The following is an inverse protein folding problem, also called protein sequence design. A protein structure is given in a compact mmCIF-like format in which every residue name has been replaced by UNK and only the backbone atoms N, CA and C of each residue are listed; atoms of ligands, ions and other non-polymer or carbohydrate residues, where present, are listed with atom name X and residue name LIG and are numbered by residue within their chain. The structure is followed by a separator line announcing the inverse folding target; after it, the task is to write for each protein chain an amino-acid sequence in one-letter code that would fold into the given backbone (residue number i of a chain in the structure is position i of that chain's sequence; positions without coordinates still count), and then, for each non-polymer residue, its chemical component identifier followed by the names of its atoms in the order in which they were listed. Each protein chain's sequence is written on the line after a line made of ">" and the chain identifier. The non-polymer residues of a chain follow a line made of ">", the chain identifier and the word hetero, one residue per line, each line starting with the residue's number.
data_IF_932409645878
#
_entry.id   IF_932409645878
#
_cell.length_a   1.000
_cell.length_b   1.000
_cell.length_c   1.000
_cell.angle_alpha   90.00
_cell.angle_beta   90.00
_cell.angle_gamma   90.00
#
_symmetry.space_group_name_H-M   'P 1'
#
loop_
_entity.id
_entity.type
_entity.pdbx_description
1 polymer ?
#
# COMPACT_ATOMS: atom_id res chain seq x y z
N UNK A 1 -64.63 -49.42 28.29
CA UNK A 1 -63.49 -50.53 28.73
C UNK A 1 -62.08 -49.72 28.81
N UNK A 2 -61.28 -49.58 29.64
CA UNK A 2 -59.60 -48.84 29.62
C UNK A 2 -59.35 -47.62 28.79
N UNK A 3 -59.17 -46.31 29.10
CA UNK A 3 -57.98 -46.49 30.29
C UNK A 3 -56.98 -45.65 30.04
N UNK A 4 -56.84 -44.69 29.60
CA UNK A 4 -55.40 -44.01 29.46
C UNK A 4 -54.83 -42.67 30.07
N UNK A 5 -54.17 -42.42 30.82
CA UNK A 5 -54.13 -41.42 31.81
C UNK A 5 -53.26 -40.10 31.11
N UNK A 6 -54.07 -38.99 31.78
CA UNK A 6 -53.28 -37.59 31.67
C UNK A 6 -52.09 -37.07 32.39
N UNK A 7 -51.19 -36.95 31.46
CA UNK A 7 -50.23 -36.25 32.12
C UNK A 7 -49.75 -34.76 31.43
N UNK A 8 -50.21 -33.79 31.87
CA UNK A 8 -49.89 -32.24 31.80
C UNK A 8 -48.42 -31.89 31.79
N UNK A 9 -48.22 -31.91 30.87
CA UNK A 9 -46.48 -31.27 30.61
C UNK A 9 -46.71 -29.91 30.69
N UNK A 10 -46.07 -29.53 31.82
CA UNK A 10 -45.69 -28.18 32.00
C UNK A 10 -44.36 -27.94 31.12
N UNK A 11 -44.39 -27.13 30.07
CA UNK A 11 -43.65 -26.72 29.43
C UNK A 11 -42.73 -25.29 30.00
N UNK A 12 -42.20 -25.29 30.79
CA UNK A 12 -41.37 -23.94 31.13
C UNK A 12 -40.83 -22.80 30.09
N UNK A 13 -41.52 -22.09 29.75
CA UNK A 13 -40.38 -21.15 28.90
C UNK A 13 -40.06 -20.34 29.64
N UNK A 14 -38.75 -20.24 29.35
CA UNK A 14 -37.22 -18.98 29.98
C UNK A 14 -38.22 -17.49 29.31
N UNK A 15 -37.85 -16.83 30.35
CA UNK A 15 -38.23 -15.55 30.32
C UNK A 15 -36.97 -15.13 29.96
N UNK A 16 -36.69 -14.77 28.55
CA UNK A 16 -35.11 -14.03 27.87
C UNK A 16 -35.47 -12.47 28.18
N UNK A 17 -35.09 -12.10 29.43
CA UNK A 17 -34.98 -10.59 30.00
C UNK A 17 -33.54 -10.10 30.11
N UNK A 18 -32.91 -10.92 30.58
CA UNK A 18 -31.42 -11.07 30.74
C UNK A 18 -30.36 -11.05 30.21
N UNK A 19 -30.28 -11.10 28.74
CA UNK A 19 -29.50 -10.90 27.70
C UNK A 19 -28.68 -9.62 27.01
N UNK A 20 -29.66 -8.84 27.58
CA UNK A 20 -29.76 -7.56 26.73
C UNK A 20 -29.08 -6.63 27.41
N UNK A 21 -28.84 -6.65 28.23
CA UNK A 21 -27.79 -5.50 29.68
C UNK A 21 -26.57 -6.10 29.44
N UNK A 22 -25.90 -7.07 29.62
CA UNK A 22 -24.77 -7.54 29.45
C UNK A 22 -23.68 -6.78 27.97
N UNK A 23 -24.38 -7.07 27.00
CA UNK A 23 -24.20 -6.80 25.50
C UNK A 23 -24.22 -4.90 25.33
N UNK A 24 -24.63 -4.38 26.05
CA UNK A 24 -24.89 -3.20 26.29
C UNK A 24 -23.87 -2.61 26.86
N UNK A 25 -23.31 -3.43 28.37
CA UNK A 25 -22.79 -2.64 29.43
C UNK A 25 -21.11 -3.15 28.75
N UNK A 26 -21.17 -3.82 27.02
CA UNK A 26 -19.64 -3.94 27.24
C UNK A 26 -19.37 -3.32 25.67
N UNK A 27 -20.04 -2.71 25.37
CA UNK A 27 -20.11 -1.77 24.41
C UNK A 27 -19.99 -0.49 24.77
N UNK A 28 -20.40 -0.39 25.98
CA UNK A 28 -19.90 1.11 26.43
C UNK A 28 -18.10 0.70 27.37
N UNK A 29 -18.15 -0.18 27.51
CA UNK A 29 -16.95 0.00 28.44
C UNK A 29 -15.90 -0.63 26.80
N UNK A 30 -15.93 -0.97 25.78
CA UNK A 30 -15.04 -1.01 24.76
C UNK A 30 -15.07 0.69 24.40
N UNK A 31 -16.81 1.26 24.12
CA UNK A 31 -16.26 2.87 23.85
C UNK A 31 -15.47 3.51 24.75
N UNK A 32 -15.45 3.13 25.92
CA UNK A 32 -14.36 3.19 27.10
C UNK A 32 -13.26 3.63 26.58
N UNK A 33 -12.62 2.27 26.03
CA UNK A 33 -11.00 1.94 25.95
C UNK A 33 -11.04 2.04 24.33
N UNK A 34 -12.11 2.73 23.49
CA UNK A 34 -11.81 3.69 22.36
C UNK A 34 -11.57 5.18 22.73
N UNK A 35 -12.15 5.67 23.40
CA UNK A 35 -11.80 6.90 23.87
C UNK A 35 -9.99 7.13 23.88
N UNK A 36 -9.44 6.56 24.06
CA UNK A 36 -7.74 7.08 24.16
C UNK A 36 -7.22 6.77 22.35
N UNK A 37 -8.08 5.82 21.78
CA UNK A 37 -7.77 5.65 20.43
C UNK A 37 -8.48 6.62 18.93
N UNK A 38 -8.99 6.82 19.26
CA UNK A 38 -10.18 7.56 18.56
C UNK A 38 -10.36 9.36 18.00
N UNK A 39 -8.78 9.36 17.81
CA UNK A 39 -9.33 10.73 16.61
C UNK A 39 -9.55 10.20 15.90
N UNK A 40 -9.97 11.13 13.94
CA UNK A 40 -10.10 10.47 13.00
C UNK A 40 -8.46 10.35 12.39
N UNK A 41 -8.37 9.43 11.39
CA UNK A 41 -6.88 8.99 11.25
C UNK A 41 -5.85 10.16 11.07
N UNK A 42 -5.94 11.36 10.92
CA UNK A 42 -5.01 12.53 11.56
C UNK A 42 -5.01 13.27 12.30
N UNK A 43 -5.53 13.05 13.90
CA UNK A 43 -5.64 13.62 14.87
C UNK A 43 -4.17 13.42 15.71
N UNK A 44 -2.94 12.41 15.18
CA UNK A 44 -2.09 12.20 16.12
C UNK A 44 -1.35 13.17 16.27
N UNK A 45 -1.45 13.95 17.10
CA UNK A 45 -0.72 15.22 17.33
C UNK A 45 0.49 14.88 18.20
N UNK A 46 1.75 15.41 17.85
CA UNK A 46 2.85 16.04 18.30
C UNK A 46 2.16 17.01 19.64
N UNK A 47 2.62 16.57 20.48
CA UNK A 47 2.35 17.43 21.88
C UNK A 47 2.98 18.69 21.76
N UNK A 48 2.11 19.70 21.52
CA UNK A 48 2.10 21.01 21.50
C UNK A 48 3.39 21.52 23.10
N UNK A 49 4.54 22.47 22.49
CA UNK A 49 5.09 23.35 23.64
C UNK A 49 5.14 24.50 22.57
N UNK A 50 4.14 25.22 22.38
CA UNK A 50 3.95 26.75 22.21
C UNK A 50 5.17 27.29 22.96
N UNK A 51 6.40 27.80 22.35
CA UNK A 51 6.53 29.19 22.35
C UNK A 51 7.02 29.95 20.97
N UNK A 52 6.55 31.43 20.52
CA UNK A 52 6.33 31.99 19.70
C UNK A 52 7.45 32.61 20.20
N UNK A 53 8.15 33.90 18.91
CA UNK A 53 9.28 34.17 18.07
C UNK A 53 9.85 34.72 18.29
N UNK A 54 11.34 34.53 17.55
CA UNK A 54 12.17 35.47 17.32
C UNK A 54 13.78 34.93 17.14
N UNK A 55 14.34 35.73 16.01
CA UNK A 55 15.08 35.47 15.45
C UNK A 55 16.64 34.43 14.73
N UNK A 56 16.32 34.49 13.29
CA UNK A 56 17.85 34.01 12.78
C UNK A 56 19.30 34.23 13.54
N UNK A 57 19.76 33.31 13.51
CA UNK A 57 21.56 33.64 13.12
C UNK A 57 22.06 32.66 12.38
N UNK A 58 22.38 32.90 11.41
CA UNK A 58 23.81 32.88 10.58
C UNK A 58 24.70 31.58 10.60
N UNK A 59 25.08 31.06 9.55
CA UNK A 59 26.32 30.44 9.63
C UNK A 59 27.44 30.58 9.95
N UNK A 60 28.21 30.10 11.14
CA UNK A 60 29.69 30.38 11.71
C UNK A 60 30.31 28.97 11.77
N UNK A 61 31.08 28.96 10.81
CA UNK A 61 31.61 27.80 11.06
C UNK A 61 32.82 28.04 11.99
N UNK A 62 33.10 27.17 12.67
CA UNK A 62 34.76 26.86 13.91
C UNK A 62 34.67 25.75 14.29
N UNK A 63 36.68 25.46 13.70
CA UNK A 63 36.77 24.35 13.86
C UNK A 63 37.14 24.29 15.22
N UNK A 64 37.37 23.07 16.11
CA UNK A 64 38.03 22.67 17.44
C UNK A 64 38.26 21.35 17.73
N UNK A 65 39.12 20.22 17.14
CA UNK A 65 40.44 19.80 18.07
C UNK A 65 39.99 18.46 18.77
N UNK A 66 40.06 17.46 19.04
CA UNK A 66 39.96 16.16 19.28
C UNK A 66 40.56 16.10 20.51
N UNK A 67 40.61 15.62 21.68
CA UNK A 67 41.35 14.73 22.82
C UNK A 67 41.14 13.07 23.07
N UNK A 68 41.68 12.80 23.06
CA UNK A 68 41.69 10.98 22.89
C UNK A 68 41.08 10.25 24.00
N UNK A 69 41.37 8.93 24.28
CA UNK A 69 41.02 7.58 24.95
C UNK A 69 39.85 7.23 25.23
N UNK A 70 39.19 6.07 25.07
CA UNK A 70 39.63 4.64 25.28
C UNK A 70 38.74 3.63 25.13
N UNK A 71 39.09 2.24 24.67
CA UNK A 71 38.15 1.56 23.72
C UNK A 71 37.02 0.68 24.29
N UNK A 72 36.28 0.42 24.52
CA UNK A 72 35.32 -0.55 24.63
C UNK A 72 34.52 -1.56 23.47
N UNK A 73 34.46 -2.68 24.15
CA UNK A 73 34.90 -4.04 23.18
C UNK A 73 33.95 -4.33 22.05
N UNK A 74 34.53 -4.21 20.68
CA UNK A 74 33.47 -4.94 19.72
C UNK A 74 32.42 -5.63 19.65
N UNK A 75 31.41 -5.61 20.24
CA UNK A 75 30.63 -7.05 19.96
C UNK A 75 30.23 -7.54 18.59
N UNK A 76 31.35 -8.75 18.63
CA UNK A 76 31.77 -9.81 17.10
C UNK A 76 30.46 -9.94 16.56
N UNK A 77 29.68 -9.21 15.70
CA UNK A 77 28.60 -9.99 14.65
C UNK A 77 29.05 -11.55 14.42
N UNK A 78 28.43 -12.24 13.90
CA UNK A 78 28.12 -13.77 13.76
C UNK A 78 29.35 -14.02 12.75
N UNK A 79 30.07 -15.07 12.53
CA UNK A 79 31.41 -15.25 11.70
C UNK A 79 31.02 -15.64 10.19
N UNK A 80 29.53 -15.69 10.18
CA UNK A 80 28.61 -16.73 9.12
C UNK A 80 28.53 -15.70 8.01
N UNK A 81 27.86 -14.45 8.50
CA UNK A 81 26.94 -13.80 7.60
C UNK A 81 28.17 -12.58 6.87
N UNK A 82 29.41 -12.45 7.52
CA UNK A 82 30.61 -12.06 7.16
C UNK A 82 31.62 -12.56 6.03
N UNK A 83 31.19 -13.93 5.82
CA UNK A 83 31.82 -14.56 4.94
C UNK A 83 31.24 -14.87 3.47
N UNK A 84 29.71 -14.37 3.90
CA UNK A 84 28.76 -14.50 2.70
C UNK A 84 29.25 -13.32 1.91
N UNK A 85 29.03 -12.34 2.85
CA UNK A 85 28.95 -10.91 1.92
C UNK A 85 30.51 -10.09 1.24
N UNK A 86 31.67 -11.14 2.07
CA UNK A 86 32.94 -11.35 1.35
C UNK A 86 32.87 -12.03 -0.12
N UNK A 87 32.31 -13.12 -0.33
CA UNK A 87 32.18 -14.23 -1.48
C UNK A 87 31.65 -13.46 -2.69
N UNK A 88 30.36 -12.93 -1.98
CA UNK A 88 29.03 -12.08 -2.68
C UNK A 88 30.18 -10.88 -3.60
N UNK A 89 30.52 -10.17 -2.51
CA UNK A 89 31.42 -8.92 -3.17
C UNK A 89 32.69 -9.77 -3.91
N UNK A 90 33.11 -10.70 -4.02
CA UNK A 90 34.05 -10.98 -4.63
C UNK A 90 33.38 -11.69 -5.72
N UNK A 91 32.57 -11.78 -6.24
CA UNK A 91 31.98 -12.74 -7.03
C UNK A 91 31.37 -11.28 -8.00
N UNK A 92 31.18 -10.11 -7.89
CA UNK A 92 30.63 -8.95 -8.15
C UNK A 92 32.10 -8.29 -8.83
N UNK A 93 32.89 -8.25 -7.70
CA UNK A 93 34.62 -8.17 -8.22
C UNK A 93 35.21 -8.60 -9.60
N UNK A 94 34.42 -10.18 -9.64
CA UNK A 94 35.02 -10.51 -10.87
C UNK A 94 34.12 -10.57 -12.21
N UNK A 95 33.32 -9.60 -11.82
CA UNK A 95 32.57 -10.09 -12.92
C UNK A 95 31.30 -11.15 -13.73
N UNK A 96 31.91 -12.05 -12.35
CA UNK A 96 31.22 -13.15 -12.66
C UNK A 96 29.51 -13.32 -12.76
N UNK A 97 28.82 -12.64 -11.70
CA UNK A 97 27.53 -12.84 -11.89
C UNK A 97 26.91 -12.00 -13.58
N UNK A 98 27.24 -11.12 -13.68
CA UNK A 98 27.24 -10.33 -15.20
C UNK A 98 27.66 -11.59 -15.95
N UNK A 99 28.38 -12.47 -16.19
CA UNK A 99 28.82 -13.36 -16.90
C UNK A 99 27.82 -14.23 -17.10
N UNK A 100 27.29 -14.78 -15.58
CA UNK A 100 26.24 -15.86 -15.40
C UNK A 100 24.57 -15.51 -16.10
N UNK A 101 24.10 -14.28 -15.27
CA UNK A 101 23.51 -13.43 -15.87
C UNK A 101 23.49 -13.45 -17.52
N UNK A 102 24.09 -13.07 -18.11
CA UNK A 102 24.44 -12.98 -19.92
C UNK A 102 24.53 -14.49 -20.44
N UNK A 103 24.92 -15.46 -19.99
CA UNK A 103 24.67 -16.89 -20.31
C UNK A 103 23.52 -17.85 -20.09
N UNK A 104 22.47 -16.87 -19.16
CA UNK A 104 21.11 -17.57 -18.80
C UNK A 104 20.33 -17.48 -19.62
N UNK A 105 20.21 -16.05 -20.15
CA UNK A 105 19.61 -15.20 -21.39
C UNK A 105 19.20 -15.65 -22.45
N UNK A 106 19.82 -16.79 -23.18
CA UNK A 106 19.56 -17.31 -24.60
C UNK A 106 18.45 -18.02 -24.46
N UNK A 107 17.65 -18.43 -23.32
CA UNK A 107 16.33 -19.40 -23.69
C UNK A 107 15.32 -18.88 -23.00
N UNK A 108 14.48 -17.88 -23.96
CA UNK A 108 13.26 -17.83 -23.77
C UNK A 108 12.36 -16.85 -24.65
N UNK A 109 11.85 -17.41 -25.68
CA UNK A 109 10.92 -16.39 -26.85
C UNK A 109 10.44 -15.42 -26.39
N UNK A 110 9.84 -15.41 -24.98
CA UNK A 110 8.77 -13.71 -24.74
C UNK A 110 9.35 -12.98 -23.79
N UNK A 111 10.54 -13.34 -23.51
CA UNK A 111 10.99 -12.03 -22.80
C UNK A 111 12.48 -10.76 -23.02
N UNK A 112 12.80 -11.62 -24.36
CA UNK A 112 13.91 -10.77 -25.12
C UNK A 112 13.61 -9.68 -24.70
N UNK A 113 12.86 -8.75 -25.06
CA UNK A 113 13.17 -7.47 -24.64
C UNK A 113 13.33 -7.03 -23.01
N UNK A 114 12.94 -7.65 -22.51
CA UNK A 114 13.06 -7.22 -20.70
C UNK A 114 14.79 -7.80 -20.28
N UNK A 115 15.28 -8.73 -21.21
CA UNK A 115 16.97 -9.22 -21.16
C UNK A 115 17.89 -7.99 -21.99
N UNK A 116 16.98 -7.98 -22.91
CA UNK A 116 18.29 -6.62 -23.28
C UNK A 116 18.19 -5.39 -23.10
N UNK A 117 16.78 -4.90 -21.88
CA UNK A 117 16.91 -3.69 -21.47
C UNK A 117 18.26 -4.52 -19.91
N UNK A 118 18.08 -5.43 -19.64
CA UNK A 118 18.97 -5.40 -18.21
C UNK A 118 20.58 -5.81 -18.61
N UNK A 119 20.92 -6.05 -20.47
CA UNK A 119 22.07 -6.16 -20.37
C UNK A 119 22.38 -4.61 -21.16
N UNK A 120 21.35 -3.71 -21.26
CA UNK A 120 21.71 -2.63 -21.72
C UNK A 120 22.21 -1.81 -20.18
N UNK A 121 21.54 -1.90 -19.35
CA UNK A 121 21.96 -1.49 -17.77
C UNK A 121 22.95 -1.58 -17.09
N UNK A 122 23.74 -3.09 -17.98
CA UNK A 122 25.38 -3.85 -17.62
C UNK A 122 25.70 -3.07 -17.80
N UNK A 123 25.63 -2.38 -19.23
CA UNK A 123 26.62 -1.67 -20.14
C UNK A 123 26.96 -2.38 -21.32
N UNK A 124 26.16 -3.45 -21.92
CA UNK A 124 26.52 -4.63 -22.71
C UNK A 124 26.25 -3.08 -23.83
N UNK A 125 27.33 -2.95 -24.93
CA UNK A 125 27.47 -2.13 -26.32
C UNK A 125 26.32 -2.68 -26.56
N UNK A 126 25.66 -1.95 -27.62
CA UNK A 126 24.49 -2.27 -28.26
C UNK A 126 24.95 -1.30 -29.72
N UNK A 127 24.58 -2.30 -30.66
CA UNK A 127 24.53 -1.25 -32.18
C UNK A 127 23.36 -1.27 -32.56
N UNK A 128 22.48 0.26 -32.64
CA UNK A 128 21.15 1.05 -33.35
C UNK A 128 20.56 1.33 -31.90
N UNK A 129 19.10 1.53 -32.18
CA UNK A 129 18.29 2.42 -30.91
C UNK A 129 18.29 1.40 -29.77
N UNK A 130 17.97 1.73 -28.42
CA UNK A 130 17.81 1.35 -27.85
C UNK A 130 16.85 0.03 -27.04
N UNK A 131 17.26 -1.05 -26.43
CA UNK A 131 15.59 -1.68 -25.67
C UNK A 131 14.98 -1.06 -25.42
N UNK A 132 15.19 -0.41 -24.22
CA UNK A 132 14.43 0.64 -23.56
C UNK A 132 13.20 1.61 -25.06
N UNK A 133 14.06 1.78 -25.64
CA UNK A 133 13.31 3.17 -27.12
C UNK A 133 12.56 2.32 -27.65
N UNK A 134 13.13 1.07 -28.46
CA UNK A 134 12.14 0.27 -29.04
C UNK A 134 10.68 -0.20 -27.93
N UNK A 135 11.02 -0.60 -26.73
CA UNK A 135 9.60 -0.98 -26.05
C UNK A 135 9.20 0.13 -25.62
N UNK A 136 9.68 0.98 -25.65
CA UNK A 136 8.85 2.46 -25.13
C UNK A 136 7.85 3.24 -26.21
N UNK A 137 8.51 3.29 -27.41
CA UNK A 137 7.88 3.40 -28.51
C UNK A 137 6.23 2.34 -28.70
N UNK A 138 7.19 0.82 -28.75
CA UNK A 138 5.91 -0.39 -28.58
C UNK A 138 4.65 0.13 -27.45
N UNK A 139 5.44 0.73 -26.38
CA UNK A 139 4.03 1.21 -25.09
C UNK A 139 3.72 2.27 -25.81
N UNK A 140 4.08 3.24 -26.29
CA UNK A 140 2.92 4.63 -26.91
C UNK A 140 2.48 3.94 -27.68
N UNK A 141 2.49 3.18 -28.82
CA UNK A 141 1.88 2.69 -29.53
C UNK A 141 0.42 1.66 -29.39
N UNK A 142 0.52 1.17 -27.56
CA UNK A 142 -0.89 0.74 -27.51
C UNK A 142 -1.86 1.31 -26.75
N UNK A 143 -1.94 3.40 -26.41
CA UNK A 143 -2.81 3.99 -26.29
C UNK A 143 -3.25 4.42 -28.06
N UNK A 144 -4.03 4.40 -27.83
CA UNK A 144 -4.41 5.06 -29.75
C UNK A 144 -4.64 6.64 -29.27
N UNK A 145 -4.10 7.04 -31.22
CA UNK A 145 -3.28 8.73 -31.21
C UNK A 145 -4.27 9.72 -30.17
N UNK A 146 -6.08 9.51 -30.38
CA UNK A 146 -6.70 10.24 -30.18
C UNK A 146 -6.83 10.41 -28.29
N UNK A 147 -6.71 9.24 -27.48
CA UNK A 147 -6.14 9.50 -26.36
C UNK A 147 -5.18 10.33 -26.06
N UNK A 148 -4.04 10.09 -26.47
CA UNK A 148 -2.50 10.94 -26.32
C UNK A 148 -3.32 12.33 -26.63
N UNK A 149 -3.96 12.92 -27.55
CA UNK A 149 -4.15 14.14 -28.08
C UNK A 149 -5.16 14.67 -27.05
N UNK A 150 -5.88 14.42 -26.44
CA UNK A 150 -7.32 14.42 -25.46
C UNK A 150 -6.35 15.13 -24.50
N UNK A 151 -5.32 14.45 -24.00
CA UNK A 151 -4.31 14.63 -22.73
C UNK A 151 -3.38 16.00 -23.54
N UNK A 152 -3.40 16.56 -24.62
CA UNK A 152 -2.17 17.40 -25.54
C UNK A 152 -1.16 16.65 -25.46
N UNK A 153 -0.89 15.20 -25.32
CA UNK A 153 0.36 14.84 -25.74
C UNK A 153 0.61 14.40 -27.26
N UNK A 154 1.42 15.38 -28.27
CA UNK A 154 1.77 15.68 -29.15
C UNK A 154 3.32 14.96 -29.26
N UNK A 155 3.58 14.61 -30.72
CA UNK A 155 4.83 14.30 -31.16
C UNK A 155 5.65 14.87 -31.03
N UNK A 156 6.67 14.54 -30.32
CA UNK A 156 8.18 15.91 -30.13
C UNK A 156 7.51 16.97 -29.39
N UNK A 157 6.19 17.29 -28.63
CA UNK A 157 6.26 18.10 -27.65
C UNK A 157 6.67 17.68 -26.12
N UNK A 158 6.83 18.89 -25.39
CA UNK A 158 7.24 18.48 -24.04
C UNK A 158 6.60 17.55 -23.33
N UNK A 159 5.41 17.15 -23.58
CA UNK A 159 4.65 16.61 -22.10
C UNK A 159 4.67 14.60 -23.00
N UNK A 160 4.96 14.62 -24.65
CA UNK A 160 5.40 13.62 -25.31
C UNK A 160 7.07 13.14 -24.33
N UNK A 161 8.05 13.72 -24.51
CA UNK A 161 9.09 13.66 -24.00
C UNK A 161 9.22 13.01 -22.41
N UNK A 162 8.41 13.88 -21.67
CA UNK A 162 7.89 13.17 -20.25
C UNK A 162 7.22 12.04 -20.31
N UNK A 163 6.38 11.76 -20.87
CA UNK A 163 5.70 10.42 -20.97
C UNK A 163 6.48 9.59 -21.52
N UNK A 164 7.25 9.56 -22.91
CA UNK A 164 8.26 8.73 -23.08
C UNK A 164 9.60 8.57 -21.98
N UNK A 165 10.07 9.54 -21.37
CA UNK A 165 10.73 9.35 -19.91
C UNK A 165 10.37 8.59 -19.00
N UNK A 166 9.06 8.92 -18.84
CA UNK A 166 8.62 8.01 -17.53
C UNK A 166 8.49 6.06 -18.21
N UNK A 167 7.92 6.17 -18.86
CA UNK A 167 7.61 4.22 -19.77
C UNK A 167 8.91 3.98 -19.82
N UNK A 168 9.98 4.76 -20.41
CA UNK A 168 11.57 4.10 -20.48
C UNK A 168 12.18 4.14 -18.95
N UNK A 169 11.73 4.73 -17.94
CA UNK A 169 12.45 4.73 -16.62
C UNK A 169 11.66 3.46 -16.15
N UNK A 170 9.97 3.26 -16.45
CA UNK A 170 9.48 2.00 -15.76
C UNK A 170 9.83 1.22 -16.07
N UNK A 171 10.11 0.91 -17.52
CA UNK A 171 10.44 -0.07 -18.40
C UNK A 171 11.91 -0.79 -17.69
N UNK A 172 12.68 -0.01 -17.48
CA UNK A 172 14.28 -0.63 -16.76
C UNK A 172 13.74 -1.30 -15.43
N UNK A 173 13.25 -0.37 -14.59
CA UNK A 173 12.50 -1.02 -13.38
C UNK A 173 11.52 -2.12 -13.28
N UNK A 174 10.87 -2.00 -14.07
CA UNK A 174 9.92 -3.55 -14.54
C UNK A 174 10.67 -4.78 -14.70
N UNK A 175 11.95 -4.80 -15.87
CA UNK A 175 12.80 -5.47 -16.42
C UNK A 175 14.04 -6.00 -15.01
N UNK A 176 14.51 -4.84 -14.11
CA UNK A 176 15.08 -5.10 -12.48
C UNK A 176 14.15 -6.02 -11.99
N UNK A 177 13.02 -5.70 -11.21
CA UNK A 177 12.34 -6.78 -10.51
C UNK A 177 11.66 -7.68 -10.98
N UNK A 178 11.90 -7.92 -12.26
CA UNK A 178 11.62 -9.41 -13.00
C UNK A 178 13.00 -10.43 -13.18
N UNK A 179 14.06 -9.75 -13.20
CA UNK A 179 15.39 -10.62 -13.08
C UNK A 179 15.37 -11.12 -11.67
N UNK A 180 15.16 -10.28 -10.74
CA UNK A 180 15.07 -10.46 -9.29
C UNK A 180 14.03 -11.41 -9.03
N UNK A 181 13.08 -11.14 -9.37
CA UNK A 181 12.25 -12.33 -9.20
C UNK A 181 12.51 -14.10 -10.13
N UNK A 182 13.33 -13.76 -10.65
CA UNK A 182 13.71 -14.80 -11.19
C UNK A 182 15.41 -15.69 -10.91
N UNK A 183 15.70 -14.64 -9.90
CA UNK A 183 17.40 -14.89 -9.62
C UNK A 183 17.15 -16.41 -8.57
N UNK A 184 16.36 -16.79 -7.71
CA UNK A 184 15.90 -17.93 -6.80
C UNK A 184 15.77 -19.08 -7.91
N UNK A 185 15.20 -18.96 -8.84
CA UNK A 185 14.85 -20.06 -9.91
C UNK A 185 15.92 -20.26 -10.98
N UNK A 186 17.12 -19.73 -10.95
CA UNK A 186 18.20 -19.51 -12.00
C UNK A 186 19.22 -20.34 -11.59
N UNK A 187 19.18 -21.05 -10.29
CA UNK A 187 20.01 -22.34 -10.03
C UNK A 187 21.00 -21.82 -9.04
N UNK A 188 20.87 -20.79 -8.25
CA UNK A 188 22.23 -20.16 -7.51
C UNK A 188 21.88 -21.06 -5.99
N UNK A 189 20.96 -21.91 -6.19
CA UNK A 189 20.93 -23.15 -5.09
C UNK A 189 22.36 -24.21 -4.43
N UNK A 190 23.09 -23.63 -5.60
CA UNK A 190 24.16 -24.88 -6.12
C UNK A 190 25.23 -24.13 -5.73
N UNK A 191 25.27 -22.78 -5.41
CA UNK A 191 26.58 -21.68 -4.72
C UNK A 191 26.10 -21.24 -3.87
N UNK A 192 25.07 -21.07 -3.31
CA UNK A 192 25.23 -20.45 -1.84
C UNK A 192 23.82 -21.26 -1.13
N UNK A 193 24.47 -21.30 0.19
CA UNK A 193 23.96 -22.72 1.16
C UNK A 193 22.56 -21.79 1.95
N UNK A 194 21.25 -21.80 1.43
CA UNK A 194 20.52 -22.02 1.68
C UNK A 194 19.67 -20.08 2.09
N UNK A 195 17.95 -19.96 2.01
CA UNK A 195 17.44 -18.68 1.81
C UNK A 195 17.60 -17.59 1.89
N UNK A 196 18.52 -17.35 3.26
CA UNK A 196 19.06 -16.17 3.81
C UNK A 196 20.47 -15.46 2.61
N UNK A 197 20.94 -16.95 2.14
CA UNK A 197 21.85 -16.03 1.01
C UNK A 197 21.50 -15.98 -0.30
N UNK A 198 20.13 -15.95 -0.50
CA UNK A 198 19.28 -15.85 -1.56
C UNK A 198 19.23 -14.47 -1.84
N UNK A 199 18.31 -13.85 -0.87
CA UNK A 199 17.44 -12.87 -0.21
C UNK A 199 18.62 -11.93 -0.39
N UNK A 200 19.85 -12.41 0.25
CA UNK A 200 20.78 -11.01 0.59
C UNK A 200 22.23 -11.29 -1.12
N UNK A 201 22.02 -12.19 -2.07
CA UNK A 201 22.06 -11.38 -3.23
C UNK A 201 21.43 -11.11 -3.60
N UNK A 202 20.36 -11.14 -3.93
CA UNK A 202 19.24 -10.27 -4.46
C UNK A 202 19.20 -9.36 -4.50
N UNK A 203 19.63 -8.17 -3.17
CA UNK A 203 19.44 -7.15 -2.53
C UNK A 203 20.92 -6.84 -3.12
N UNK A 204 22.10 -7.29 -3.20
CA UNK A 204 23.37 -7.05 -3.50
C UNK A 204 23.19 -7.08 -5.01
N UNK A 205 22.43 -7.61 -5.99
CA UNK A 205 22.22 -7.59 -7.11
C UNK A 205 21.45 -6.05 -7.41
N UNK A 206 20.41 -5.84 -6.82
CA UNK A 206 19.39 -4.46 -6.65
C UNK A 206 20.60 -3.32 -7.01
N UNK A 207 20.77 -3.23 -5.41
CA UNK A 207 21.75 -2.07 -5.20
C UNK A 207 22.92 -1.97 -6.04
N UNK A 208 23.88 -2.71 -6.31
CA UNK A 208 25.15 -2.64 -6.63
C UNK A 208 25.42 -3.02 -8.34
N UNK A 209 24.54 -4.19 -9.25
CA UNK A 209 24.61 -3.98 -9.92
C UNK A 209 23.77 -3.09 -10.67
N UNK A 210 22.08 -3.23 -10.88
CA UNK A 210 20.57 -2.67 -11.20
C UNK A 210 20.72 -1.16 -10.39
N UNK A 211 21.52 -0.66 -9.39
CA UNK A 211 21.41 0.53 -9.03
C UNK A 211 19.48 0.95 -9.25
N UNK A 212 18.54 -0.60 -8.50
CA UNK A 212 17.69 -0.04 -8.56
C UNK A 212 17.37 1.39 -7.79
N UNK A 213 17.41 1.75 -6.31
CA UNK A 213 17.71 3.25 -5.47
C UNK A 213 17.59 4.32 -6.79
N UNK A 214 18.90 4.18 -7.71
CA UNK A 214 19.14 5.74 -8.72
C UNK A 214 17.87 5.41 -9.65
N UNK A 215 17.22 3.95 -10.07
CA UNK A 215 15.95 4.15 -11.53
C UNK A 215 14.87 4.57 -10.53
N UNK A 216 14.64 4.06 -9.41
CA UNK A 216 13.24 4.89 -8.31
C UNK A 216 13.13 5.84 -8.92
N UNK A 217 14.67 7.03 -8.41
CA UNK A 217 14.86 8.59 -7.86
C UNK A 217 14.01 9.36 -9.32
N UNK A 218 14.87 8.29 -10.37
CA UNK A 218 14.52 8.96 -11.84
C UNK A 218 13.57 8.70 -12.25
N UNK A 219 12.74 7.69 -11.68
CA UNK A 219 11.06 7.53 -12.08
C UNK A 219 10.28 8.62 -11.33
N UNK A 220 10.24 9.03 -10.07
CA UNK A 220 9.91 9.75 -9.33
C UNK A 220 9.78 11.43 -10.05
N UNK A 221 11.16 11.59 -10.28
CA UNK A 221 11.24 12.71 -10.90
C UNK A 221 10.44 12.73 -12.61
N UNK A 222 10.44 12.28 -13.12
CA UNK A 222 9.91 11.96 -14.61
C UNK A 222 8.66 11.68 -14.27
N UNK A 223 7.99 11.34 -13.56
CA UNK A 223 6.11 11.15 -12.91
C UNK A 223 5.88 12.39 -12.20
N UNK A 224 6.95 13.00 -11.58
CA UNK A 224 6.78 14.25 -11.24
C UNK A 224 6.61 15.68 -12.22
N UNK A 225 7.32 15.17 -13.73
CA UNK A 225 6.80 16.12 -15.03
C UNK A 225 6.00 15.51 -15.91
N UNK A 226 5.56 14.67 -15.30
CA UNK A 226 4.20 14.14 -16.06
C UNK A 226 3.03 14.19 -14.97
N UNK A 227 2.97 15.44 -14.48
CA UNK A 227 1.60 15.50 -13.89
C UNK A 227 0.23 15.59 -14.58
N UNK A 228 0.59 16.32 -15.80
CA UNK A 228 -0.66 16.61 -16.73
C UNK A 228 -1.85 15.19 -17.01
N UNK A 229 -1.02 13.86 -16.70
CA UNK A 229 -1.06 12.64 -17.17
C UNK A 229 -1.17 11.63 -15.75
N UNK A 230 -2.09 12.16 -14.94
CA UNK A 230 -2.27 11.42 -13.85
C UNK A 230 -3.98 10.74 -13.72
N UNK A 231 -4.53 10.42 -12.81
CA UNK A 231 -5.68 9.81 -12.25
C UNK A 231 -6.73 9.13 -13.38
N UNK A 232 -7.39 9.95 -13.55
CA UNK A 232 -8.94 10.08 -14.26
C UNK A 232 -8.00 9.87 -16.06
N UNK A 233 -7.27 10.38 -16.63
CA UNK A 233 -6.80 10.51 -17.71
C UNK A 233 -5.81 8.82 -17.29
N UNK A 234 -5.12 8.77 -16.51
CA UNK A 234 -4.47 7.32 -16.38
C UNK A 234 -5.22 6.39 -16.08
N UNK A 235 -6.55 6.12 -15.57
CA UNK A 235 -7.31 5.32 -15.74
C UNK A 235 -8.28 5.18 -16.52
N UNK A 236 -8.91 6.62 -17.35
CA UNK A 236 -8.65 5.84 -18.73
C UNK A 236 -7.82 5.14 -19.66
N UNK A 237 -6.42 5.31 -19.87
CA UNK A 237 -5.34 4.83 -20.59
C UNK A 237 -5.23 3.35 -20.02
N UNK A 238 -5.26 3.22 -18.86
CA UNK A 238 -5.50 2.15 -18.05
C UNK A 238 -6.55 1.13 -19.36
N UNK A 239 -7.56 1.69 -19.21
CA UNK A 239 -9.04 1.00 -19.89
C UNK A 239 -8.50 0.84 -20.58
N UNK A 240 -7.56 0.99 -21.79
CA UNK A 240 -7.68 1.24 -22.81
C UNK A 240 -6.47 -0.13 -23.36
N UNK A 241 -5.53 0.08 -22.66
CA UNK A 241 -4.56 -1.04 -22.34
C UNK A 241 -4.34 -1.93 -21.91
N UNK A 242 -5.73 -2.48 -21.17
CA UNK A 242 -5.96 -3.50 -20.51
C UNK A 242 -6.34 -4.96 -21.51
N UNK A 243 -6.83 -4.44 -22.77
CA UNK A 243 -6.59 -6.21 -22.92
C UNK A 243 -5.69 -6.31 -24.27
N UNK A 244 -4.20 -4.78 -24.63
CA UNK A 244 -3.68 -5.19 -25.40
C UNK A 244 -2.41 -6.07 -24.66
N UNK A 245 -2.20 -7.09 -25.83
CA UNK A 245 -1.16 -7.89 -25.30
C UNK A 245 -0.10 -7.32 -24.58
N UNK A 246 0.26 -6.10 -25.73
CA UNK A 246 1.89 -5.86 -25.45
C UNK A 246 1.92 -4.19 -24.17
N UNK A 247 0.33 -4.19 -23.95
CA UNK A 247 0.23 -3.65 -22.91
C UNK A 247 0.61 -3.33 -21.44
N UNK A 248 1.21 -5.12 -20.89
CA UNK A 248 1.17 -5.13 -19.47
C UNK A 248 2.01 -3.82 -18.99
N UNK A 249 3.24 -3.60 -19.02
CA UNK A 249 4.12 -2.39 -18.64
C UNK A 249 2.82 -1.39 -18.66
N UNK A 250 2.57 -0.80 -19.57
CA UNK A 250 1.60 0.38 -19.32
C UNK A 250 0.38 0.47 -18.27
N UNK A 251 -0.12 -1.05 -18.15
CA UNK A 251 -0.87 -1.13 -17.11
C UNK A 251 -0.81 -1.03 -15.96
N UNK A 252 0.06 -1.69 -15.55
CA UNK A 252 1.27 -1.53 -14.04
C UNK A 252 1.04 -0.01 -14.27
N UNK A 253 2.15 0.56 -15.03
CA UNK A 253 2.05 2.12 -14.82
C UNK A 253 1.32 2.97 -14.42
N UNK A 254 -0.01 2.88 -14.82
CA UNK A 254 -1.09 3.34 -15.22
C UNK A 254 -2.33 3.40 -13.77
N UNK A 255 -2.07 1.82 -13.60
CA UNK A 255 -2.49 1.22 -12.14
C UNK A 255 -2.19 2.14 -10.78
N UNK A 256 -0.76 2.26 -11.28
CA UNK A 256 0.04 3.13 -9.77
C UNK A 256 -0.29 4.68 -9.91
N UNK A 257 -1.12 5.05 -10.88
CA UNK A 257 -1.24 6.51 -11.23
C UNK A 257 -2.75 6.81 -10.99
N UNK A 258 -3.22 5.95 -10.28
CA UNK A 258 -4.77 5.75 -9.89
C UNK A 258 -4.66 6.06 -8.29
N UNK A 259 -4.65 7.68 -7.93
CA UNK A 259 -4.62 8.00 -6.32
C UNK A 259 -5.50 8.45 -5.78
N UNK A 260 -6.42 9.88 -6.21
CA UNK A 260 -7.20 10.61 -5.90
C UNK A 260 -8.38 10.14 -6.15
N UNK A 261 -8.44 9.18 -7.56
CA UNK A 261 -9.77 8.82 -8.16
C UNK A 261 -9.92 7.41 -7.54
N UNK A 262 -9.34 6.83 -6.63
CA UNK A 262 -8.91 5.56 -6.04
C UNK A 262 -10.79 5.12 -5.67
N UNK A 263 -11.20 6.00 -4.34
CA UNK A 263 -12.77 5.46 -4.13
C UNK A 263 -13.79 5.93 -5.01
N UNK A 264 -13.42 6.74 -6.81
CA UNK A 264 -14.34 6.53 -7.77
C UNK A 264 -14.12 5.62 -8.55
N UNK A 265 -12.59 4.99 -8.83
CA UNK A 265 -13.14 3.48 -9.33
C UNK A 265 -13.63 2.33 -8.29
N UNK A 266 -13.44 2.28 -7.52
CA UNK A 266 -14.05 1.53 -6.08
C UNK A 266 -15.50 1.79 -6.08
N UNK A 267 -15.88 2.61 -6.76
CA UNK A 267 -17.62 2.79 -6.60
C UNK A 267 -18.13 2.42 -7.92
N UNK A 268 -17.11 2.10 -9.41
CA UNK A 268 -17.60 1.90 -10.34
C UNK A 268 -17.82 0.25 -10.74
N UNK A 269 -18.46 -0.01 -11.51
CA UNK A 269 -18.44 -1.29 -11.72
C UNK A 269 -17.17 -2.02 -12.29
N UNK A 270 -16.21 -1.15 -12.87
CA UNK A 270 -15.33 -1.35 -13.12
C UNK A 270 -14.14 -2.26 -12.01
N UNK A 271 -14.50 -1.20 -11.34
CA UNK A 271 -13.50 -1.91 -10.10
C UNK A 271 -13.87 -3.65 -9.62
N UNK A 272 -15.05 -3.75 -9.82
CA UNK A 272 -15.62 -5.40 -9.85
C UNK A 272 -14.48 -6.29 -10.35
N UNK A 273 -14.28 -5.94 -11.88
CA UNK A 273 -13.74 -7.34 -12.84
C UNK A 273 -12.35 -6.88 -12.87
N UNK A 274 -11.66 -6.13 -12.01
CA UNK A 274 -10.27 -6.51 -11.53
C UNK A 274 -9.88 -7.89 -11.07
N UNK A 275 -8.47 -8.11 -11.94
CA UNK A 275 -8.00 -9.19 -11.49
C UNK A 275 -7.17 -9.14 -10.45
N UNK A 276 -6.67 -10.55 -9.66
CA UNK A 276 -5.79 -10.35 -8.42
C UNK A 276 -4.94 -9.72 -8.27
N UNK A 277 -4.20 -9.80 -9.60
CA UNK A 277 -2.89 -8.76 -9.91
C UNK A 277 -3.51 -7.51 -10.07
N UNK A 278 -4.45 -6.76 -10.43
CA UNK A 278 -4.84 -5.95 -11.08
C UNK A 278 -4.99 -4.86 -9.31
N UNK A 279 -5.71 -5.56 -8.52
CA UNK A 279 -6.06 -5.50 -7.22
C UNK A 279 -4.36 -5.39 -6.52
N UNK A 280 -4.01 -5.93 -6.45
CA UNK A 280 -2.64 -6.18 -5.95
C UNK A 280 -2.18 -4.82 -5.88
N UNK A 281 -1.58 -4.73 -7.04
CA UNK A 281 -0.57 -3.91 -7.95
C UNK A 281 -1.55 -2.25 -7.28
N UNK A 282 -2.63 -1.88 -7.21
CA UNK A 282 -3.16 -0.81 -6.89
C UNK A 282 -2.89 -0.92 -5.18
N UNK A 283 -3.18 -1.80 -4.36
CA UNK A 283 -3.21 -1.47 -2.74
C UNK A 283 -2.06 -1.25 -2.46
N UNK A 284 -1.12 -1.93 -3.36
CA UNK A 284 0.50 -1.34 -2.56
C UNK A 284 1.03 -0.10 -2.52
N UNK A 285 0.30 0.73 -3.57
CA UNK A 285 0.51 1.89 -3.89
C UNK A 285 0.11 3.11 -2.14
N UNK A 286 1.21 3.88 -1.96
CA UNK A 286 0.57 4.48 -0.39
C UNK A 286 0.00 5.55 -0.84
N UNK A 287 -0.16 6.31 -2.29
CA UNK A 287 -0.74 7.60 -2.18
C UNK A 287 -2.14 7.36 -2.93
N UNK A 288 -2.60 5.99 -2.48
CA UNK A 288 -4.41 6.40 -2.39
C UNK A 288 -4.90 7.31 -1.60
N UNK A 289 -5.94 7.75 -1.97
CA UNK A 289 -7.08 8.89 -1.50
C UNK A 289 -7.90 7.81 -0.92
N UNK A 290 -8.27 7.44 0.59
CA UNK A 290 -9.00 6.97 1.02
C UNK A 290 -9.15 7.94 2.48
N UNK A 291 -9.94 7.94 3.23
CA UNK A 291 -10.26 8.53 4.41
C UNK A 291 -9.67 7.55 5.64
N UNK A 292 -9.11 6.61 5.61
CA UNK A 292 -9.10 5.53 6.32
C UNK A 292 -8.85 4.67 6.46
N UNK A 293 -7.89 3.37 6.54
CA UNK A 293 -7.21 2.07 5.96
C UNK A 293 -8.76 0.94 5.99
N UNK A 294 -9.79 1.09 6.66
CA UNK A 294 -10.67 0.60 7.09
C UNK A 294 -11.23 0.65 5.51
N UNK A 295 -11.63 1.65 5.13
CA UNK A 295 -12.19 2.13 3.56
C UNK A 295 -11.40 1.03 2.58
N UNK A 296 -10.27 0.63 2.22
CA UNK A 296 -8.94 -0.06 1.98
C UNK A 296 -9.30 -1.44 2.28
N UNK A 297 -9.76 -2.01 3.50
CA UNK A 297 -10.34 -3.47 3.67
C UNK A 297 -11.49 -2.90 3.11
N UNK A 298 -12.61 -2.77 3.35
CA UNK A 298 -14.11 -2.16 2.71
C UNK A 298 -13.84 -2.86 1.39
N UNK A 299 -13.03 -1.93 0.69
CA UNK A 299 -13.13 -1.78 -0.98
C UNK A 299 -12.54 -3.59 -1.20
N UNK A 300 -11.46 -4.16 -1.00
CA UNK A 300 -11.07 -5.94 -0.63
C UNK A 300 -12.40 -6.67 -0.52
N UNK A 301 -13.56 -6.32 0.46
CA UNK A 301 -14.79 -7.11 1.11
C UNK A 301 -15.73 -7.00 -0.31
N UNK A 302 -15.63 -5.57 -0.75
CA UNK A 302 -16.56 -5.72 -1.91
C UNK A 302 -15.76 -6.31 -3.16
N UNK A 303 -14.67 -6.18 -3.17
CA UNK A 303 -14.28 -6.76 -5.09
C UNK A 303 -14.74 -8.64 -4.21
N UNK A 304 -14.20 -8.89 -3.19
CA UNK A 304 -14.76 -10.67 -2.86
C UNK A 304 -15.41 -10.79 -3.20
N UNK A 305 -16.89 -9.97 -2.64
CA UNK A 305 -18.62 -10.38 -2.60
C UNK A 305 -19.01 -10.77 -4.11
N UNK A 306 -18.47 -10.20 -4.60
CA UNK A 306 -18.32 -9.87 -6.30
C UNK A 306 -18.03 -11.39 -7.08
N UNK A 307 -17.49 -12.17 -6.70
CA UNK A 307 -17.27 -13.35 -7.10
C UNK A 307 -16.28 -14.00 -6.10
N UNK A 308 -17.10 -14.44 -5.01
CA UNK A 308 -16.69 -15.09 -3.62
C UNK A 308 -15.75 -16.65 -4.64
N UNK A 309 -16.84 -17.24 -5.60
CA UNK A 309 -16.39 -18.58 -5.37
C UNK A 309 -14.86 -18.63 -6.29
N UNK A 310 -14.34 -18.37 -6.65
CA UNK A 310 -13.53 -18.45 -7.27
C UNK A 310 -12.42 -16.56 -6.90
N UNK A 311 -13.08 -16.59 -5.89
CA UNK A 311 -11.70 -15.48 -5.14
C UNK A 311 -11.46 -15.97 -4.03
N UNK A 312 -12.03 -16.60 -3.51
CA UNK A 312 -11.78 -17.04 -2.13
C UNK A 312 -9.90 -17.82 -1.85
N UNK A 313 -9.50 -17.99 -2.98
CA UNK A 313 -8.49 -18.53 -2.99
C UNK A 313 -7.36 -17.93 -2.96
N UNK A 314 -7.46 -16.41 -3.56
CA UNK A 314 -6.95 -15.48 -3.48
C UNK A 314 -7.12 -14.57 -2.13
N UNK A 315 -8.08 -14.68 -1.49
CA UNK A 315 -8.34 -13.44 -0.50
C UNK A 315 -7.34 -13.38 0.56
N UNK A 316 -6.58 -13.94 0.69
CA UNK A 316 -5.68 -13.80 1.96
C UNK A 316 -4.12 -12.90 1.12
N UNK A 317 -4.33 -13.24 -0.12
CA UNK A 317 -2.81 -12.79 -0.54
C UNK A 317 -3.73 -11.55 -1.24
N UNK A 318 -4.91 -11.10 -1.31
CA UNK A 318 -5.30 -9.63 -1.77
C UNK A 318 -5.31 -8.89 0.05
N UNK A 319 -5.97 -9.00 1.21
CA UNK A 319 -6.44 -9.00 1.94
C UNK A 319 -4.65 -8.69 2.87
N UNK A 320 -3.60 -9.35 2.42
CA UNK A 320 -2.69 -9.19 2.57
C UNK A 320 -2.37 -7.74 2.37
N UNK A 321 -2.53 -6.77 1.32
CA UNK A 321 -1.96 -5.18 1.23
C UNK A 321 -2.54 -4.28 2.02
N UNK A 322 -3.64 -5.05 2.88
CA UNK A 322 -4.28 -3.99 3.66
C UNK A 322 -3.55 -4.08 4.83
N UNK A 323 -3.36 -2.39 5.37
CA UNK A 323 -2.38 -2.31 6.01
C UNK A 323 -3.07 -2.29 7.83
N UNK A 324 -3.26 -3.18 7.97
CA UNK A 324 -4.34 -3.47 9.55
C UNK A 324 -3.94 -3.24 10.80
N UNK A 325 -2.09 -2.71 10.73
CA UNK A 325 -1.84 -1.69 11.84
C UNK A 325 -2.26 -0.38 12.15
N UNK A 326 -2.77 0.10 10.92
CA UNK A 326 -3.22 1.33 10.72
C UNK A 326 -4.77 1.48 10.84
N UNK A 327 -5.20 0.36 11.30
CA UNK A 327 -6.59 0.42 11.08
C UNK A 327 -6.92 0.34 12.70
N UNK A 328 -7.92 0.98 13.29
CA UNK A 328 -8.53 1.68 14.81
C UNK A 328 -8.50 0.12 15.72
N UNK A 329 -8.05 -0.23 16.67
CA UNK A 329 -7.49 -1.27 17.19
C UNK A 329 -9.43 -2.07 17.87
N UNK A 330 -10.19 -0.73 18.51
CA UNK A 330 -11.40 -1.27 17.80
C UNK A 330 -11.90 -1.56 17.46
N UNK A 331 -11.73 -1.19 15.60
CA UNK A 331 -12.55 -1.40 14.88
C UNK A 331 -12.14 -3.51 14.56
N UNK A 332 -10.81 -3.95 14.84
CA UNK A 332 -10.13 -4.68 15.02
C UNK A 332 -10.69 -6.03 15.16
N UNK A 333 -11.11 -5.47 16.90
CA UNK A 333 -11.52 -5.91 17.98
C UNK A 333 -12.97 -6.55 17.74
N UNK A 334 -13.69 -5.99 16.93
CA UNK A 334 -15.76 -5.62 16.53
C UNK A 334 -15.96 -6.29 15.06
N UNK A 335 -14.66 -6.60 14.32
CA UNK A 335 -14.64 -6.82 13.14
C UNK A 335 -15.95 -7.84 12.76
N UNK A 336 -15.85 -9.06 13.61
CA UNK A 336 -16.97 -9.89 13.68
C UNK A 336 -18.27 -9.42 14.31
N UNK A 337 -18.43 -9.08 15.03
CA UNK A 337 -19.76 -8.35 15.94
C UNK A 337 -20.52 -7.15 14.99
N UNK A 338 -19.70 -6.22 14.65
CA UNK A 338 -20.16 -5.05 13.79
C UNK A 338 -20.31 -5.24 12.79
N UNK A 339 -20.16 -5.89 11.87
CA UNK A 339 -20.76 -5.89 10.38
C UNK A 339 -21.32 -7.87 10.16
N UNK A 340 -22.94 -7.82 10.49
CA UNK A 340 -23.51 -9.28 9.90
C UNK A 340 -23.27 -9.65 8.87
N UNK A 341 -22.31 -9.02 8.05
CA UNK A 341 -22.70 -9.84 7.00
C UNK A 341 -22.19 -11.19 6.40
N UNK A 342 -22.82 -11.69 5.83
CA UNK A 342 -21.72 -13.30 5.39
C UNK A 342 -20.84 -13.19 4.64
N UNK A 343 -20.13 -12.17 4.07
CA UNK A 343 -19.03 -11.65 3.73
C UNK A 343 -17.90 -11.84 4.69
N UNK A 344 -18.34 -11.20 5.46
CA UNK A 344 -16.85 -10.74 6.97
C UNK A 344 -16.80 -12.22 7.82
N UNK A 345 -18.41 -12.75 7.68
CA UNK A 345 -18.17 -13.93 8.38
C UNK A 345 -17.10 -15.20 7.55
N UNK A 346 -17.61 -14.88 6.15
CA UNK A 346 -16.38 -15.83 5.35
C UNK A 346 -15.13 -15.50 5.67
N UNK A 347 -14.65 -14.34 5.08
CA UNK A 347 -13.57 -13.88 5.28
C UNK A 347 -12.46 -13.95 6.81
N UNK A 348 -13.54 -13.85 7.77
CA UNK A 348 -12.80 -13.60 9.02
C UNK A 348 -12.62 -15.60 9.39
N UNK A 349 -13.20 -16.46 8.70
CA UNK A 349 -13.02 -17.64 9.12
C UNK A 349 -12.12 -17.94 8.50
N UNK A 350 -11.08 -17.33 7.51
CA UNK A 350 -9.92 -17.64 6.46
C UNK A 350 -8.78 -17.52 7.69
N UNK A 351 -7.96 -18.75 7.70
CA UNK A 351 -6.87 -18.88 9.00
C UNK A 351 -5.78 -17.61 8.95
N UNK A 352 -5.68 -17.49 7.72
CA UNK A 352 -4.71 -16.45 7.13
C UNK A 352 -4.59 -15.16 7.37
N UNK A 353 -6.22 -14.32 7.09
CA UNK A 353 -7.03 -13.40 7.45
C UNK A 353 -6.81 -13.24 8.99
N UNK A 354 -7.24 -14.21 9.91
CA UNK A 354 -7.21 -14.26 10.83
C UNK A 354 -5.72 -13.79 11.36
N UNK A 355 -4.47 -14.55 10.94
CA UNK A 355 -3.58 -14.32 11.61
C UNK A 355 -2.85 -12.95 10.88
N UNK A 356 -3.66 -12.40 9.74
CA UNK A 356 -3.16 -11.05 9.59
C UNK A 356 -3.80 -9.66 10.17
N UNK A 357 -5.09 -10.03 11.04
CA UNK A 357 -5.65 -9.55 12.45
C UNK A 357 -5.29 -9.35 13.73
N UNK A 358 -4.09 -10.66 13.73
CA UNK A 358 -3.74 -11.08 15.13
C UNK A 358 -2.45 -10.18 14.77
N UNK A 359 -1.46 -10.26 14.21
CA UNK A 359 -0.23 -9.57 13.31
C UNK A 359 -0.34 -8.34 13.73
N UNK A 360 -1.64 -7.40 13.32
CA UNK A 360 -2.39 -5.95 12.89
C UNK A 360 -2.34 -5.36 14.20
N UNK A 361 -3.18 -6.31 15.67
CA UNK A 361 -2.86 -5.98 16.61
C UNK A 361 -2.06 -5.83 17.45
N UNK A 362 -1.08 -6.88 17.04
CA UNK A 362 0.31 -7.10 18.01
C UNK A 362 1.14 -5.55 17.74
N UNK A 363 1.16 -5.56 16.16
CA UNK A 363 1.96 -4.10 15.82
C UNK A 363 1.30 -2.63 16.49
N UNK A 364 0.22 -2.83 16.52
CA UNK A 364 -0.02 -1.93 17.31
C UNK A 364 -0.12 -1.05 18.77
N UNK A 365 -0.27 -2.79 19.13
CA UNK A 365 0.47 -2.72 20.70
C UNK A 365 1.57 -2.31 20.86
N UNK A 366 2.78 -2.79 20.14
CA UNK A 366 4.32 -2.67 19.97
C UNK A 366 4.78 -1.44 20.09
N UNK A 367 4.08 -0.68 18.83
CA UNK A 367 4.19 0.59 18.94
C UNK A 367 3.91 1.53 19.65
N UNK A 368 2.77 1.42 20.25
CA UNK A 368 2.15 2.12 21.99
C UNK A 368 3.21 2.26 23.13
N UNK A 369 3.73 0.61 23.38
CA UNK A 369 4.58 0.52 24.45
C UNK A 369 6.21 1.23 23.91
N UNK A 370 6.68 1.63 22.72
CA UNK A 370 7.78 2.34 22.79
C UNK A 370 8.03 3.87 22.49
N UNK A 371 8.17 4.56 23.84
CA UNK A 371 8.44 5.75 24.17
C UNK A 371 9.20 6.42 23.03
N UNK A 372 8.52 7.47 22.59
CA UNK A 372 8.76 8.19 21.65
C UNK A 372 10.37 9.07 21.82
N UNK A 373 11.14 9.20 22.88
CA UNK A 373 12.16 9.79 23.94
C UNK A 373 13.53 9.48 23.65
N UNK A 374 13.77 8.00 22.52
CA UNK A 374 14.82 8.21 22.49
C UNK A 374 15.15 8.18 20.77
N UNK A 375 15.55 9.61 20.62
CA UNK A 375 16.30 10.07 19.38
C UNK A 375 17.25 9.69 18.89
N UNK A 376 16.99 8.31 18.24
CA UNK A 376 18.35 7.99 17.42
C UNK A 376 18.62 8.61 15.91
N UNK A 377 19.16 9.92 15.97
CA UNK A 377 19.62 10.06 14.82
C UNK A 377 20.46 9.80 14.69
N UNK A 378 21.11 8.09 14.85
CA UNK A 378 22.54 7.76 14.81
C UNK A 378 22.29 6.68 14.10
N UNK A 379 21.65 6.27 12.88
CA UNK A 379 21.57 5.04 11.94
C UNK A 379 21.08 5.09 11.21
N UNK A 380 22.02 5.26 9.80
CA UNK A 380 21.29 5.09 8.64
C UNK A 380 21.53 4.27 8.01
N UNK A 381 20.30 3.05 8.41
CA UNK A 381 20.05 1.61 8.42
C UNK A 381 18.77 1.78 7.45
N UNK A 382 19.14 1.43 6.27
CA UNK A 382 18.28 1.27 4.86
C UNK A 382 17.07 -0.19 5.65
N UNK A 383 17.05 -0.64 6.59
CA UNK A 383 16.22 -1.50 6.98
C UNK A 383 14.48 -1.22 7.62
N UNK A 384 14.10 0.49 7.03
CA UNK A 384 12.88 0.40 7.63
C UNK A 384 12.22 0.42 6.38
N UNK A 385 11.92 -1.33 5.66
CA UNK A 385 11.17 -1.67 4.53
C UNK A 385 10.14 -2.74 5.18
N UNK A 386 9.81 -2.67 5.97
CA UNK A 386 8.68 -3.71 6.77
C UNK A 386 7.84 -2.85 6.95
N UNK A 387 7.90 -1.85 7.22
CA UNK A 387 6.43 -0.55 7.74
C UNK A 387 6.05 0.17 6.71
N UNK A 388 5.00 -0.56 6.18
CA UNK A 388 4.21 0.34 4.81
C UNK A 388 4.01 1.21 5.84
N UNK A 389 4.55 3.05 4.74
CA UNK A 389 4.96 4.32 4.92
C UNK A 389 2.61 4.43 4.97
N UNK A 390 2.75 5.01 6.05
CA UNK A 390 0.86 5.51 6.08
C UNK A 390 0.57 5.78 4.96
N UNK A 391 -0.74 6.01 4.73
CA UNK A 391 -1.30 6.30 3.34
C UNK A 391 -1.19 7.88 3.44
N UNK A 392 -1.64 8.67 2.31
CA UNK A 392 -1.92 9.94 2.32
C UNK A 392 -3.56 10.07 2.13
N UNK A 393 -3.84 10.21 3.47
CA UNK A 393 -5.13 10.40 3.90
C UNK A 393 -5.59 11.40 3.47
N UNK A 394 -7.03 11.16 3.14
CA UNK A 394 -7.74 12.68 2.79
C UNK A 394 -8.86 12.61 3.31
N UNK A 395 -9.23 13.81 3.36
CA UNK A 395 -11.08 13.91 4.11
C UNK A 395 -11.78 14.74 3.26
N UNK A 396 -13.06 13.70 3.15
CA UNK A 396 -13.97 14.19 2.50
C UNK A 396 -15.19 14.66 3.57
N UNK A 397 -15.42 15.67 3.16
CA UNK A 397 -16.60 16.61 4.00
C UNK A 397 -18.16 15.53 3.94
N UNK A 398 -18.48 15.07 2.91
CA UNK A 398 -19.63 14.63 3.10
C UNK A 398 -19.40 12.69 3.25
N UNK A 399 -18.55 12.35 3.82
CA UNK A 399 -17.86 11.46 4.33
C UNK A 399 -18.58 11.29 5.61
N UNK A 400 -19.37 10.10 6.13
CA UNK A 400 -20.23 10.68 7.66
C UNK A 400 -19.63 9.72 8.63
N UNK A 401 -18.65 9.42 8.69
CA UNK A 401 -17.42 8.65 9.43
C UNK A 401 -16.56 9.63 9.78
N UNK A 402 -16.30 10.47 9.43
CA UNK A 402 -15.51 12.11 9.96
C UNK A 402 -15.58 12.67 11.32
N UNK A 403 -15.58 12.06 12.15
CA UNK A 403 -16.68 12.60 13.51
C UNK A 403 -15.56 11.73 14.57
N UNK A 404 -14.84 12.60 15.74
CA UNK A 404 -14.33 11.53 16.73
C UNK A 404 -15.12 10.88 17.48
N UNK A 405 -15.29 9.59 18.12
CA UNK A 405 -15.82 8.73 18.48
C UNK A 405 -16.57 8.94 19.73
N UNK A 406 -16.58 10.59 20.54
CA UNK A 406 -17.19 11.10 21.43
C UNK A 406 -18.36 11.90 20.60
N UNK A 407 -18.40 12.06 19.63
CA UNK A 407 -19.07 12.70 18.57
C UNK A 407 -20.54 12.08 18.62
N UNK A 408 -22.11 13.09 18.76
CA UNK A 408 -22.95 12.09 18.51
C UNK A 408 -23.58 11.76 17.47
N UNK A 409 -22.22 12.35 16.33
CA UNK A 409 -22.81 11.71 14.55
C UNK A 409 -21.66 11.23 14.45
N UNK A 410 -21.08 10.48 15.49
CA UNK A 410 -20.30 9.46 14.46
C UNK A 410 -21.29 7.85 14.29
N UNK A 411 -20.79 7.66 12.64
CA UNK A 411 -21.16 6.55 12.47
C UNK A 411 -19.78 5.68 12.45
N UNK A 412 -20.18 4.33 12.55
CA UNK A 412 -19.61 3.26 12.58
C UNK A 412 -18.95 3.40 11.20
N UNK A 413 -17.98 3.04 10.67
CA UNK A 413 -17.73 2.80 9.11
C UNK A 413 -17.72 1.47 8.70
N UNK A 414 -19.09 0.60 8.68
CA UNK A 414 -19.86 -0.30 8.44
C UNK A 414 -19.52 -0.72 6.91
N UNK A 415 -19.94 -2.10 6.11
CA UNK A 415 -20.43 -2.31 5.10
C UNK A 415 -21.20 -1.63 4.51
N UNK A 416 -21.91 -1.57 5.34
CA UNK A 416 -23.55 -1.11 4.52
C UNK A 416 -23.13 1.10 4.21
N UNK A 417 -23.01 1.51 5.73
CA UNK A 417 -22.47 2.53 5.27
C UNK A 417 -21.54 3.30 4.69
N UNK A 418 -20.45 2.35 3.89
CA UNK A 418 -19.44 2.47 3.55
C UNK A 418 -19.94 2.05 1.85
N UNK A 419 -21.06 1.24 1.58
CA UNK A 419 -21.69 1.20 0.04
C UNK A 419 -22.51 2.48 0.11
N UNK A 420 -23.32 3.21 0.86
CA UNK A 420 -24.01 4.32 1.04
C UNK A 420 -23.39 5.00 0.53
N UNK A 421 -21.95 5.42 1.07
CA UNK A 421 -21.13 6.58 1.06
C UNK A 421 -20.37 6.35 -0.96
N UNK A 422 -19.80 5.02 -1.14
CA UNK A 422 -19.81 4.90 -2.39
C UNK A 422 -21.11 5.53 -3.46
N UNK A 423 -22.25 5.27 -2.93
CA UNK A 423 -23.15 5.55 -3.87
C UNK A 423 -23.48 6.84 -4.23
N UNK A 424 -23.01 7.79 -2.57
CA UNK A 424 -22.83 9.29 -3.40
C UNK A 424 -21.66 9.93 -4.05
N UNK A 425 -21.20 9.04 -3.94
CA UNK A 425 -19.35 9.51 -5.23
C UNK A 425 -20.18 9.36 -6.03
N UNK A 426 -20.76 8.70 -6.94
CA UNK A 426 -21.15 7.41 -8.35
C UNK A 426 -22.56 8.50 -8.75
N UNK A 427 -23.03 8.97 -7.70
CA UNK A 427 -24.50 9.96 -8.03
C UNK A 427 -23.92 11.39 -7.92
N UNK A 428 -22.21 12.14 -7.75
CA UNK A 428 -21.97 13.27 -7.57
C UNK A 428 -20.23 13.08 -8.76
N UNK A 429 -20.35 11.93 -9.65
CA UNK A 429 -19.59 12.01 -10.58
C UNK A 429 -19.58 13.18 -11.80
N UNK A 430 -18.43 13.08 -12.57
CA UNK A 430 -17.46 12.65 -12.93
C UNK A 430 -16.36 12.87 -11.55
N UNK A 431 -16.36 14.21 -11.40
CA UNK A 431 -15.39 14.74 -10.81
C UNK A 431 -15.34 15.40 -9.58
N UNK A 432 -16.05 14.24 -8.68
CA UNK A 432 -16.46 13.81 -7.23
C UNK A 432 -15.34 14.04 -6.56
N UNK A 433 -13.79 13.21 -6.86
CA UNK A 433 -12.22 13.44 -6.46
C UNK A 433 -11.55 14.93 -5.98
N UNK A 434 -12.32 15.75 -6.72
CA UNK A 434 -11.40 17.40 -6.55
C UNK A 434 -11.96 17.88 -5.16
N UNK A 435 -13.02 16.79 -4.57
CA UNK A 435 -13.70 17.49 -3.09
C UNK A 435 -12.98 17.34 -2.17
N UNK A 436 -11.97 16.24 -2.21
CA UNK A 436 -11.06 15.10 -1.70
C UNK A 436 -9.72 16.15 -0.85
N UNK A 437 -10.16 16.62 0.65
CA UNK A 437 -8.73 17.65 0.95
C UNK A 437 -7.85 16.58 1.55
N UNK A 438 -6.55 16.84 1.28
CA UNK A 438 -5.88 16.43 2.50
C UNK A 438 -6.60 16.19 4.14
N UNK A 439 -6.40 15.24 4.81
CA UNK A 439 -6.72 15.13 6.44
C UNK A 439 -6.64 16.20 7.05
N UNK A 440 -4.80 16.37 6.97
CA UNK A 440 -4.53 17.26 7.77
C UNK A 440 -4.92 18.54 7.80
N UNK A 441 -5.49 19.12 6.74
CA UNK A 441 -5.52 20.40 6.64
C UNK A 441 -7.35 20.39 6.98
N UNK A 442 -7.98 19.31 7.21
CA UNK A 442 -9.33 19.38 7.59
C UNK A 442 -9.68 18.96 9.01
N UNK A 443 -8.69 17.80 9.36
CA UNK A 443 -8.77 17.78 11.19
C UNK A 443 -8.18 18.96 11.61
N UNK A 444 -7.22 19.62 11.20
CA UNK A 444 -6.80 20.55 11.95
C UNK A 444 -7.57 22.13 11.92
N UNK A 445 -8.36 22.08 10.83
CA UNK A 445 -9.16 23.82 10.67
C UNK A 445 -10.33 23.61 10.67
N UNK A 446 -11.38 22.43 10.11
CA UNK A 446 -12.70 22.03 10.21
C UNK A 446 -13.57 21.16 11.12
N UNK A 447 -12.62 19.61 11.38
CA UNK A 447 -13.26 19.00 12.21
C UNK A 447 -13.30 19.56 13.91
N UNK A 448 -13.99 20.81 14.31
CA UNK A 448 -14.62 20.76 15.52
C UNK A 448 -15.74 19.86 15.75
N UNK A 449 -15.18 18.72 16.29
CA UNK A 449 -16.14 17.90 16.35
C UNK A 449 -17.03 18.23 17.35
N UNK A 450 -18.29 19.01 16.69
CA UNK A 450 -19.50 19.63 17.22
C UNK A 450 -19.58 20.50 18.32
N UNK A 451 -18.49 21.26 18.40
CA UNK A 451 -18.42 22.16 19.36
C UNK A 451 -19.84 23.18 18.76
N UNK A 452 -21.27 22.86 19.93
CA UNK A 452 -22.24 23.72 20.14
C UNK A 452 -22.61 24.09 18.74
N UNK A 453 -23.42 22.80 18.49
CA UNK A 453 -25.01 22.61 18.33
C UNK A 453 -26.53 22.85 19.41
N UNK A 454 -27.26 23.68 19.62
CA UNK A 454 -27.91 23.64 20.11
C UNK A 454 -29.13 22.87 19.54
N UNK A 455 -29.63 21.99 20.21
CA UNK A 455 -30.70 21.00 19.81
C UNK A 455 -32.25 21.92 18.93
N UNK A 456 -32.19 22.41 17.74
CA UNK A 456 -33.14 22.47 17.10
C UNK A 456 -34.28 21.30 17.46
N UNK A 457 -35.57 21.19 18.24
CA UNK A 457 -36.25 20.58 18.58
C UNK A 457 -37.70 20.54 17.67
#
# INVERSE_FOLDING_TARGET
>A
MNGLNGETIIVQVPSSDEDETEVSSDLDAMMFEAVEECGAQGDIESTDSEKQPDAEPLIAVVEAQTPLRSPVPARSAPAGVIDADAKLRALFERQQIVKMLLGLCDETDGESETIHIVMELMGAEIEGPTAVDRLTDQLLSVLPEQTLVDEGIILDNERYHSFRNVLGNYAKIHASRRLIEQLPTLGTGNFLGGTHDEELLARVVADEVLKIPDLMRQLWTSLEEMDFFNEDSAFKAYLKARNHPKGKILRELMLSRISRVFLCVVSSTFYLFFTEFEIIHMLRNCYLSVNSEIEIFLSVILWLEHNWHERSECAERVLAEVRFHLMPTWYLTTLNRTNRCIHFARVNQCPGVKALIAKGLADVVAKKGSNPHYNSQAAGSFYKMDCPVPREWIADPACVYHHKCHCQRFVYPTYEVFKQYLSRIINSAPNYWHTFRPAQEVYRNQLRCCCYLPQLR
#
